data_IF_865256853118
#
_entry.id   IF_865256853118
#
_cell.length_a   1.000
_cell.length_b   1.000
_cell.length_c   1.000
_cell.angle_alpha   90.00
_cell.angle_beta   90.00
_cell.angle_gamma   90.00
#
_symmetry.space_group_name_H-M   'P 1'
#
loop_
_entity.id
_entity.type
_entity.pdbx_description
1 polymer ?
#
# COMPACT_ATOMS: atom_id res chain seq x y z
N UNK A 1 -11.87 -26.35 -1.25
CA UNK A 1 -10.88 -25.01 -1.09
C UNK A 1 -12.16 -23.53 -1.18
N UNK A 2 -12.16 -22.83 -0.71
CA UNK A 2 -12.43 -21.78 -1.04
C UNK A 2 -12.14 -20.89 -2.21
N UNK A 3 -13.87 -20.11 -3.18
CA UNK A 3 -13.31 -19.78 -4.00
C UNK A 3 -12.40 -18.82 -3.67
N UNK A 4 -12.74 -17.77 -2.87
CA UNK A 4 -11.42 -16.60 -2.25
C UNK A 4 -9.69 -16.94 -2.25
N UNK A 5 -9.34 -18.27 -2.02
CA UNK A 5 -8.68 -19.27 -1.94
C UNK A 5 -8.28 -19.34 -3.54
N UNK A 6 -9.16 -20.13 -4.01
CA UNK A 6 -8.97 -20.78 -5.60
C UNK A 6 -8.49 -18.93 -6.30
N UNK A 7 -9.37 -18.08 -6.13
CA UNK A 7 -9.05 -16.62 -7.15
C UNK A 7 -8.04 -16.08 -6.68
N UNK A 8 -7.24 -16.10 -5.49
CA UNK A 8 -5.85 -15.58 -5.15
C UNK A 8 -4.87 -16.57 -5.40
N UNK A 9 -4.79 -17.40 -5.78
CA UNK A 9 -3.56 -18.78 -6.20
C UNK A 9 -3.91 -18.36 -8.13
N UNK A 10 -5.38 -17.79 -8.99
CA UNK A 10 -5.42 -17.49 -9.72
C UNK A 10 -4.51 -16.37 -10.44
N UNK A 11 -5.44 -15.53 -9.87
CA UNK A 11 -4.45 -14.37 -9.94
C UNK A 11 -2.84 -13.77 -10.15
N UNK A 12 -2.90 -14.65 -8.71
CA UNK A 12 -0.89 -14.08 -8.39
C UNK A 12 -0.38 -15.38 -9.27
N UNK A 13 -1.22 -16.36 -10.00
CA UNK A 13 -0.01 -16.93 -11.17
C UNK A 13 -0.34 -16.28 -12.11
N UNK A 14 -1.51 -15.52 -12.56
CA UNK A 14 -1.41 -14.74 -13.70
C UNK A 14 -0.18 -13.21 -13.92
N UNK A 15 -0.53 -12.66 -12.78
CA UNK A 15 0.15 -11.70 -12.61
C UNK A 15 1.46 -11.30 -11.92
N UNK A 16 1.39 -12.00 -10.91
CA UNK A 16 2.96 -11.86 -9.66
C UNK A 16 3.54 -12.94 -10.50
N UNK A 17 3.92 -13.63 -11.31
CA UNK A 17 4.48 -14.84 -11.58
C UNK A 17 5.57 -13.88 -12.88
N UNK A 18 4.29 -13.37 -13.49
CA UNK A 18 4.95 -12.42 -14.71
C UNK A 18 5.96 -11.32 -14.19
N UNK A 19 5.58 -11.16 -13.00
CA UNK A 19 6.54 -9.83 -12.61
C UNK A 19 7.77 -10.22 -11.89
N UNK A 20 8.04 -11.54 -11.14
CA UNK A 20 8.93 -12.38 -10.93
C UNK A 20 9.50 -12.75 -12.04
N UNK A 21 8.90 -13.42 -13.32
CA UNK A 21 10.37 -13.72 -14.08
C UNK A 21 10.75 -12.92 -14.91
N UNK A 22 10.40 -11.47 -14.44
CA UNK A 22 10.98 -10.28 -15.08
C UNK A 22 12.25 -9.71 -14.35
N UNK A 23 12.40 -10.32 -13.48
CA UNK A 23 13.54 -10.20 -12.59
C UNK A 23 13.65 -8.52 -12.19
N UNK A 24 12.80 -8.13 -11.92
CA UNK A 24 12.53 -7.11 -10.96
C UNK A 24 11.76 -6.80 -10.08
N UNK A 25 12.56 -5.99 -9.23
CA UNK A 25 11.31 -5.70 -7.72
C UNK A 25 10.06 -5.71 -7.83
N UNK A 26 9.18 -6.35 -7.41
CA UNK A 26 7.50 -5.98 -7.41
C UNK A 26 7.56 -4.79 -6.50
N UNK A 27 8.26 -4.15 -5.63
CA UNK A 27 7.81 -3.25 -4.80
C UNK A 27 8.39 -1.95 -5.59
N UNK A 28 9.44 -2.09 -6.01
CA UNK A 28 10.31 -0.99 -6.67
C UNK A 28 10.63 -1.68 -8.54
N UNK A 29 9.74 -1.12 -9.73
CA UNK A 29 10.19 -1.70 -10.73
C UNK A 29 11.35 -1.08 -11.22
N UNK A 30 12.24 0.23 -10.75
CA UNK A 30 13.62 0.58 -11.09
C UNK A 30 14.38 -0.25 -11.06
N UNK A 31 14.64 -1.07 -9.93
CA UNK A 31 15.67 -2.04 -9.29
C UNK A 31 15.48 -3.50 -10.09
N UNK A 32 16.39 -4.05 -9.92
CA UNK A 32 16.31 -5.74 -10.14
C UNK A 32 16.15 -6.38 -8.92
N UNK A 33 15.41 -8.11 -8.86
CA UNK A 33 15.39 -8.91 -7.79
C UNK A 33 15.67 -10.14 -8.61
N UNK A 34 15.74 -10.50 -7.92
CA UNK A 34 15.57 -12.38 -7.80
C UNK A 34 15.00 -12.63 -6.60
N UNK A 35 14.05 -13.27 -6.92
CA UNK A 35 12.97 -13.44 -5.41
C UNK A 35 13.03 -15.24 -4.95
N UNK A 36 13.89 -15.70 -6.03
CA UNK A 36 14.58 -17.15 -4.79
C UNK A 36 15.86 -16.49 -4.65
N UNK A 37 16.03 -15.08 -4.21
CA UNK A 37 17.25 -14.98 -3.03
C UNK A 37 16.77 -14.76 -1.54
N UNK A 38 17.18 -15.22 -0.96
CA UNK A 38 16.57 -15.54 0.71
C UNK A 38 16.39 -14.19 0.71
N UNK A 39 16.43 -12.95 0.99
CA UNK A 39 16.31 -11.38 0.93
C UNK A 39 15.35 -10.75 0.52
N UNK A 40 14.29 -11.92 -0.57
CA UNK A 40 13.28 -11.15 -1.10
C UNK A 40 13.03 -10.00 -1.54
N UNK A 41 14.18 -9.36 -2.53
CA UNK A 41 14.89 -8.06 -2.83
C UNK A 41 15.32 -7.12 -1.91
N UNK A 42 15.24 -7.01 -0.92
CA UNK A 42 15.70 -6.48 0.19
C UNK A 42 16.58 -6.82 1.53
N UNK A 43 17.60 -6.44 1.47
CA UNK A 43 18.27 -7.39 3.12
C UNK A 43 17.87 -6.42 3.97
N UNK A 44 17.27 -7.47 4.74
CA UNK A 44 16.57 -7.19 6.17
C UNK A 44 17.38 -7.87 6.63
N UNK A 45 18.66 -8.48 7.00
CA UNK A 45 18.81 -9.19 8.08
C UNK A 45 19.60 -8.59 9.23
N UNK A 46 20.55 -7.34 8.86
CA UNK A 46 20.17 -6.49 10.08
C UNK A 46 19.12 -6.30 11.12
N UNK A 47 18.37 -6.06 10.19
CA UNK A 47 16.74 -5.74 11.53
C UNK A 47 16.53 -7.03 12.28
N UNK A 48 16.49 -8.12 11.59
CA UNK A 48 16.13 -9.61 12.10
C UNK A 48 17.04 -9.58 13.13
N UNK A 49 18.34 -9.65 12.57
CA UNK A 49 19.40 -9.52 13.99
C UNK A 49 19.30 -8.62 14.87
N UNK A 50 18.97 -7.39 14.89
CA UNK A 50 18.93 -6.76 15.95
C UNK A 50 17.80 -6.82 16.83
N UNK A 51 16.37 -6.93 16.13
CA UNK A 51 15.15 -7.20 17.09
C UNK A 51 15.43 -9.09 17.56
N UNK A 52 16.13 -9.87 17.28
CA UNK A 52 16.35 -11.20 17.59
C UNK A 52 17.36 -10.91 19.05
N UNK A 53 18.13 -10.45 19.16
CA UNK A 53 19.01 -9.93 20.29
C UNK A 53 18.26 -10.27 21.39
N UNK A 54 18.87 -10.66 22.55
CA UNK A 54 18.73 -10.87 24.05
C UNK A 54 18.23 -9.64 24.73
N UNK A 55 18.92 -8.70 24.24
CA UNK A 55 19.04 -7.13 24.76
C UNK A 55 17.47 -6.40 24.18
N UNK A 56 17.74 -6.57 23.33
CA UNK A 56 16.14 -5.78 22.99
C UNK A 56 15.06 -6.59 22.86
N UNK A 57 14.99 -8.14 23.10
CA UNK A 57 13.79 -9.05 23.28
C UNK A 57 13.44 -8.99 24.87
N UNK A 58 14.84 -8.71 25.84
CA UNK A 58 14.16 -8.43 26.54
C UNK A 58 14.04 -7.11 27.50
N UNK A 59 14.38 -6.25 26.59
CA UNK A 59 13.89 -4.46 26.66
C UNK A 59 12.27 -4.51 26.17
N UNK A 60 11.96 -5.37 25.40
CA UNK A 60 10.81 -5.11 24.82
C UNK A 60 9.54 -6.45 25.45
N UNK A 61 10.11 -6.93 26.47
CA UNK A 61 9.86 -7.96 27.33
C UNK A 61 8.85 -9.28 25.96
N UNK A 62 9.53 -9.30 25.05
CA UNK A 62 8.89 -10.67 24.25
C UNK A 62 9.50 -12.20 24.58
N UNK A 63 7.89 -12.38 24.68
CA UNK A 63 8.00 -13.99 25.29
C UNK A 63 9.23 -14.96 24.02
N UNK A 64 9.78 -15.75 24.71
CA UNK A 64 11.03 -16.73 24.45
C UNK A 64 10.08 -17.57 22.91
N UNK A 65 8.49 -18.24 23.43
CA UNK A 65 7.80 -18.78 22.56
C UNK A 65 7.17 -17.61 21.03
N UNK A 66 7.59 -16.31 20.90
CA UNK A 66 7.72 -16.01 19.55
C UNK A 66 8.91 -16.57 18.99
N UNK A 67 9.20 -16.99 17.99
CA UNK A 67 10.12 -17.79 17.23
C UNK A 67 10.23 -17.18 15.97
N UNK A 68 9.20 -16.80 15.23
CA UNK A 68 9.00 -16.25 13.91
C UNK A 68 7.83 -16.19 13.96
N UNK A 69 7.29 -14.57 13.06
CA UNK A 69 6.00 -14.47 12.59
C UNK A 69 5.27 -15.24 11.14
N UNK A 70 5.16 -16.83 11.68
CA UNK A 70 4.33 -17.04 10.02
C UNK A 70 3.16 -17.15 10.31
N UNK A 71 2.74 -15.68 10.17
CA UNK A 71 1.32 -15.62 10.29
C UNK A 71 0.62 -15.44 8.64
N UNK A 72 1.26 -15.59 7.47
CA UNK A 72 0.51 -15.34 6.13
C UNK A 72 -0.55 -16.65 5.62
N UNK A 73 -0.10 -17.77 6.09
CA UNK A 73 -1.11 -19.10 5.94
C UNK A 73 -2.50 -18.59 6.47
N UNK A 74 -2.87 -17.76 7.28
CA UNK A 74 -4.43 -18.38 8.02
C UNK A 74 -4.69 -17.08 7.53
N UNK A 75 -4.78 -16.50 6.24
CA UNK A 75 -5.45 -15.44 5.76
C UNK A 75 -5.51 -15.37 4.22
N UNK A 76 -5.32 -16.28 3.99
CA UNK A 76 -5.01 -16.53 1.97
C UNK A 76 -6.32 -16.64 1.70
N UNK A 77 -7.79 -17.29 2.55
CA UNK A 77 -8.72 -16.90 2.02
C UNK A 77 -9.76 -15.63 1.91
N UNK A 78 -8.71 -14.65 2.52
CA UNK A 78 -9.05 -12.96 2.75
C UNK A 78 -8.61 -12.32 2.14
N UNK A 79 -7.65 -12.81 0.87
CA UNK A 79 -6.95 -11.43 0.32
C UNK A 79 -7.74 -11.22 -0.97
N UNK A 80 -8.69 -12.21 -1.24
CA UNK A 80 -9.58 -12.27 -2.36
C UNK A 80 -11.41 -11.36 -1.96
N UNK A 81 -11.14 -11.12 -0.78
CA UNK A 81 -12.71 -10.61 -0.39
C UNK A 81 -12.78 -9.34 -1.11
N UNK A 82 -13.72 -8.37 -0.82
CA UNK A 82 -13.73 -7.22 -1.45
C UNK A 82 -14.07 -6.79 -0.26
N UNK A 83 -13.61 -5.67 -0.05
CA UNK A 83 -13.38 -4.77 1.23
C UNK A 83 -13.50 -3.51 1.01
N UNK A 84 -13.81 -2.90 -0.55
CA UNK A 84 -14.00 -1.29 -1.08
C UNK A 84 -15.13 -1.14 -0.19
N UNK A 85 -16.68 -1.92 0.31
CA UNK A 85 -17.60 -1.02 0.38
C UNK A 85 -17.46 -0.48 1.43
N UNK A 86 -16.27 -0.87 2.58
CA UNK A 86 -16.24 -0.21 3.75
C UNK A 86 -15.75 0.95 3.98
N UNK A 87 -14.88 1.56 3.07
CA UNK A 87 -14.19 2.86 2.55
C UNK A 87 -16.03 3.65 1.60
N UNK A 88 -16.63 3.33 1.54
CA UNK A 88 -17.76 3.90 0.68
C UNK A 88 -18.43 4.25 2.02
N UNK A 89 -18.70 3.32 2.80
CA UNK A 89 -19.59 3.64 4.48
C UNK A 89 -19.14 4.75 5.37
N UNK A 90 -17.33 4.49 5.26
CA UNK A 90 -16.49 5.71 6.18
C UNK A 90 -16.69 7.17 5.37
N UNK A 91 -16.66 7.34 3.63
CA UNK A 91 -16.80 8.35 3.36
C UNK A 91 -18.23 8.87 3.00
N UNK A 92 -19.34 7.95 3.47
CA UNK A 92 -20.80 8.55 3.36
C UNK A 92 -21.00 8.72 4.77
N UNK A 93 -20.74 8.50 5.71
CA UNK A 93 -20.54 8.63 7.03
C UNK A 93 -20.16 9.97 7.37
N UNK A 94 -18.94 10.27 6.35
CA UNK A 94 -17.96 11.93 6.47
C UNK A 94 -17.26 11.82 7.99
N UNK A 95 -17.64 11.02 8.74
CA UNK A 95 -16.42 11.29 10.06
C UNK A 95 -14.99 11.23 10.51
N UNK A 96 -14.80 10.49 8.69
CA UNK A 96 -13.31 10.71 8.73
C UNK A 96 -12.94 10.72 7.43
N UNK A 97 -11.60 11.67 7.58
CA UNK A 97 -11.12 11.80 6.54
C UNK A 97 -10.28 10.66 5.76
N UNK A 98 -10.34 10.60 4.66
CA UNK A 98 -9.46 8.75 3.93
C UNK A 98 -8.61 9.39 2.79
N UNK A 99 -7.55 9.28 3.18
CA UNK A 99 -6.16 9.66 2.39
C UNK A 99 -5.84 8.08 1.35
N UNK A 100 -6.00 7.64 -0.05
CA UNK A 100 -5.13 6.76 -0.59
C UNK A 100 -3.94 7.14 -1.16
N UNK A 101 -3.17 6.45 -1.25
CA UNK A 101 -2.07 7.06 -1.45
C UNK A 101 -0.77 5.67 -1.79
N UNK A 102 -0.22 5.63 -2.87
CA UNK A 102 1.14 4.71 -3.69
C UNK A 102 2.05 5.22 -4.30
N UNK A 103 2.91 4.50 -4.19
CA UNK A 103 4.28 4.37 -4.90
C UNK A 103 4.08 4.49 -6.41
N UNK A 104 4.24 5.54 -7.01
CA UNK A 104 4.55 5.20 -8.92
C UNK A 104 5.66 4.38 -9.35
N UNK A 105 6.37 3.39 -8.23
CA UNK A 105 7.18 2.23 -8.98
C UNK A 105 7.20 1.23 -8.02
N UNK A 106 5.85 1.04 -7.27
CA UNK A 106 4.99 -0.06 -6.69
C UNK A 106 4.80 -0.84 -8.03
N UNK A 107 4.26 -1.86 -8.02
CA UNK A 107 3.84 -2.67 -8.82
C UNK A 107 2.69 -3.73 -8.50
N UNK A 108 3.39 -4.26 -6.81
CA UNK A 108 2.38 -4.90 -6.54
C UNK A 108 0.80 -4.21 -5.81
N UNK A 109 0.88 -3.25 -5.68
CA UNK A 109 0.35 -2.34 -4.77
C UNK A 109 -0.11 -0.90 -5.44
N UNK A 110 0.43 -0.71 -7.31
CA UNK A 110 0.48 0.15 -8.17
C UNK A 110 -0.57 1.36 -7.87
N UNK A 111 0.10 2.22 -8.25
CA UNK A 111 -1.23 3.34 -8.38
C UNK A 111 -1.85 3.63 -9.48
N UNK A 112 -1.82 3.23 -10.75
CA UNK A 112 -2.83 2.68 -11.47
C UNK A 112 -4.07 1.88 -10.89
N UNK A 113 -3.58 1.00 -10.30
CA UNK A 113 -4.65 0.20 -9.30
C UNK A 113 -5.40 1.21 -8.65
N UNK A 114 -4.74 1.59 -7.42
CA UNK A 114 -5.61 2.80 -6.61
C UNK A 114 -6.61 3.59 -7.32
N UNK A 115 -5.92 4.36 -8.33
CA UNK A 115 -6.43 5.03 -8.94
C UNK A 115 -8.09 4.69 -10.06
N UNK A 116 -7.97 3.60 -10.15
CA UNK A 116 -8.69 3.09 -10.92
C UNK A 116 -10.08 2.66 -10.19
N UNK A 117 -9.90 1.96 -8.88
CA UNK A 117 -10.63 1.25 -8.40
C UNK A 117 -11.34 2.38 -7.47
N UNK A 118 -10.60 3.91 -7.26
CA UNK A 118 -11.23 4.68 -6.31
C UNK A 118 -12.24 5.44 -6.99
N UNK A 119 -11.98 5.28 -8.73
CA UNK A 119 -12.67 6.40 -9.24
C UNK A 119 -13.97 5.70 -9.63
N UNK A 120 -13.99 4.04 -9.56
CA UNK A 120 -15.07 2.92 -9.43
C UNK A 120 -15.65 3.12 -8.77
N UNK A 121 -15.31 3.60 -7.35
CA UNK A 121 -16.35 3.06 -6.00
C UNK A 121 -17.34 4.20 -5.92
N UNK A 122 -18.53 3.31 -5.40
CA UNK A 122 -19.86 4.46 -5.38
C UNK A 122 -20.02 4.87 -3.96
N UNK A 123 -20.05 5.93 -3.82
CA UNK A 123 -20.69 7.00 -2.57
C UNK A 123 -20.72 8.41 -3.04
N UNK A 124 -21.38 8.90 -2.01
CA UNK A 124 -22.19 10.29 -2.05
C UNK A 124 -21.69 11.03 -3.13
N UNK A 125 -20.32 11.51 -3.28
CA UNK A 125 -19.67 11.90 -3.86
C UNK A 125 -18.29 11.98 -5.23
N UNK A 126 -19.02 10.35 -5.69
CA UNK A 126 -18.53 10.49 -6.33
C UNK A 126 -17.77 11.26 -7.68
N UNK A 127 -18.66 11.31 -7.91
CA UNK A 127 -18.93 12.56 -9.52
C UNK A 127 -17.97 13.80 -9.21
N UNK A 128 -18.05 14.38 -8.07
CA UNK A 128 -17.12 15.62 -7.47
C UNK A 128 -15.48 15.29 -6.93
N UNK A 129 -15.23 13.71 -6.77
CA UNK A 129 -14.38 13.12 -6.81
C UNK A 129 -13.36 13.07 -8.07
N UNK A 130 -14.27 12.75 -9.62
CA UNK A 130 -13.80 12.14 -10.55
C UNK A 130 -13.87 14.04 -11.19
N UNK A 131 -14.44 14.54 -11.23
CA UNK A 131 -14.85 15.83 -11.20
C UNK A 131 -13.08 16.82 -10.77
N UNK A 132 -13.08 16.34 -9.86
CA UNK A 132 -12.13 17.35 -9.16
C UNK A 132 -10.60 17.25 -10.14
N UNK A 133 -10.25 18.37 -9.90
CA UNK A 133 -8.44 19.01 -10.51
C UNK A 133 -7.71 17.86 -10.23
N UNK A 134 -6.53 17.30 -10.67
CA UNK A 134 -5.61 17.28 -9.82
C UNK A 134 -4.52 18.27 -9.78
N UNK A 135 -3.74 18.36 -8.57
CA UNK A 135 -3.08 19.55 -8.02
C UNK A 135 -1.90 18.99 -8.19
N UNK A 136 -0.48 19.21 -8.55
CA UNK A 136 1.03 18.54 -8.17
C UNK A 136 0.83 18.98 -6.50
N UNK A 137 1.76 17.96 -5.49
CA UNK A 137 2.30 18.20 -4.74
C UNK A 137 3.45 18.50 -4.01
N UNK A 138 3.50 19.61 -3.70
CA UNK A 138 4.92 19.81 -3.17
C UNK A 138 5.20 19.46 -1.72
N UNK A 139 6.34 18.90 -1.16
CA UNK A 139 6.79 18.74 0.06
C UNK A 139 7.22 19.75 0.69
N UNK A 140 7.38 20.25 1.97
CA UNK A 140 7.84 21.27 2.15
C UNK A 140 9.39 20.76 2.69
N UNK A 141 10.26 21.86 1.69
CA UNK A 141 11.96 21.64 1.80
C UNK A 141 11.96 21.01 0.59
N UNK A 142 11.12 20.24 -0.23
CA UNK A 142 11.92 19.83 -1.26
C UNK A 142 11.48 20.66 -2.90
N UNK A 143 12.27 20.66 -3.79
CA UNK A 143 12.05 21.64 -4.79
C UNK A 143 11.75 20.67 -5.93
N UNK A 144 11.33 19.50 -5.79
CA UNK A 144 10.67 18.14 -6.63
C UNK A 144 9.22 18.63 -6.16
N UNK A 145 8.44 18.83 -7.58
CA UNK A 145 6.96 18.80 -7.24
C UNK A 145 6.54 17.68 -8.11
N UNK A 146 5.38 16.92 -6.82
CA UNK A 146 5.16 15.15 -6.84
C UNK A 146 3.86 15.56 -8.18
N UNK A 147 3.71 15.02 -9.08
CA UNK A 147 2.16 15.26 -9.65
C UNK A 147 1.19 14.47 -9.54
N UNK A 148 0.74 14.48 -8.36
CA UNK A 148 -0.41 13.51 -7.62
C UNK A 148 -1.35 13.58 -6.43
N UNK A 149 -2.83 14.78 -7.05
CA UNK A 149 -3.48 14.56 -5.85
C UNK A 149 -5.05 15.34 -6.54
N UNK A 150 -5.58 14.10 -7.03
CA UNK A 150 -7.08 14.22 -6.61
C UNK A 150 -7.35 14.68 -4.99
N UNK A 151 -7.72 16.19 -5.12
CA UNK A 151 -8.58 16.51 -3.79
C UNK A 151 -9.66 16.97 -3.50
N UNK A 152 -10.86 16.23 -3.49
CA UNK A 152 -12.44 17.29 -2.93
C UNK A 152 -12.23 17.74 -1.77
N UNK A 153 -12.56 18.78 -1.53
CA UNK A 153 -12.70 19.37 -0.08
C UNK A 153 -13.88 19.84 -0.22
N UNK A 154 -14.91 19.46 0.00
CA UNK A 154 -15.98 19.39 0.47
C UNK A 154 -15.77 19.74 1.98
N UNK A 155 -17.26 20.36 2.25
CA UNK A 155 -16.66 20.53 3.68
C UNK A 155 -17.45 19.75 4.99
N UNK A 156 -17.58 18.61 4.65
CA UNK A 156 -18.16 16.99 5.14
C UNK A 156 -17.42 16.06 4.80
N UNK A 157 -17.10 15.81 3.80
CA UNK A 157 -16.42 14.62 3.25
C UNK A 157 -14.69 15.12 2.78
N UNK A 158 -13.97 14.42 2.61
CA UNK A 158 -11.97 14.14 2.47
C UNK A 158 -11.55 13.11 1.82
N UNK A 159 -11.30 12.92 0.04
CA UNK A 159 -11.09 11.75 -0.55
C UNK A 159 -9.41 12.28 -1.08
N UNK A 160 -8.62 11.77 -1.35
CA UNK A 160 -7.51 12.18 -1.77
C UNK A 160 -6.93 10.57 -2.35
N UNK A 161 -6.91 10.56 -3.43
CA UNK A 161 -5.71 9.85 -4.22
C UNK A 161 -4.53 10.18 -4.93
N UNK A 162 -3.53 9.25 -4.31
CA UNK A 162 -2.22 10.25 -4.44
C UNK A 162 -0.92 9.00 -5.03
N UNK A 163 -0.44 9.44 -5.76
CA UNK A 163 1.00 8.87 -6.32
C UNK A 163 2.08 9.53 -5.59
N UNK A 164 2.83 9.02 -5.50
CA UNK A 164 3.88 9.49 -4.47
C UNK A 164 5.22 9.01 -4.89
N UNK A 165 6.51 9.70 -5.53
CA UNK A 165 7.86 9.39 -5.80
C UNK A 165 8.32 9.06 -4.34
N UNK A 166 8.57 7.41 -4.35
CA UNK A 166 9.20 6.98 -2.96
C UNK A 166 10.19 8.41 -2.60
N UNK A 167 10.12 8.98 -1.48
CA UNK A 167 11.31 9.52 -0.40
C UNK A 167 11.14 9.66 1.25
N UNK A 168 12.04 9.11 2.10
CA UNK A 168 11.54 9.13 3.24
C UNK A 168 11.01 10.45 3.74
N UNK A 169 11.34 11.37 3.48
CA UNK A 169 10.49 12.86 3.83
C UNK A 169 9.00 13.10 3.37
N UNK A 170 8.25 12.28 2.03
CA UNK A 170 6.92 12.74 1.87
C UNK A 170 6.34 11.87 2.97
N UNK A 171 6.65 10.17 3.61
CA UNK A 171 6.27 9.55 4.47
C UNK A 171 5.48 10.26 5.76
N UNK A 172 6.51 11.46 6.51
CA UNK A 172 6.52 12.34 7.53
C UNK A 172 5.04 13.21 7.35
N UNK A 173 5.14 14.02 6.34
CA UNK A 173 4.20 15.08 5.66
C UNK A 173 2.75 14.51 5.61
N UNK A 174 2.42 13.34 5.30
CA UNK A 174 1.12 12.30 4.89
C UNK A 174 0.34 12.75 6.00
N UNK A 175 0.75 12.65 7.42
CA UNK A 175 -0.03 12.52 8.53
C UNK A 175 -0.04 13.96 9.56
N UNK A 176 0.63 15.05 8.78
CA UNK A 176 0.73 16.19 9.51
C UNK A 176 -0.56 17.06 9.33
N UNK A 177 -1.73 16.23 8.37
CA UNK A 177 -2.97 17.45 7.55
C UNK A 177 -3.78 17.25 7.96
#
# INVERSE_FOLDING_TARGET
>A
MSVCTGASRYCSSLLLNAVDDSHRNKYDIREKCDFRDPSGCYNTSAVAQYLNSTAVREYLNVSEQVTSLQQRAHYSSDLMKNFDGYVADLLNDGSVRVLIYSGDADLDCNWRGSEAWTKQLKWKNQQEFNDAEKHSFQVAGETETIDAARTTTSSRSFASSRQVTWSPRINEQLHSR
#
